data_IF_738945451141
#
_entry.id   IF_738945451141
#
_cell.length_a   1.000
_cell.length_b   1.000
_cell.length_c   1.000
_cell.angle_alpha   90.00
_cell.angle_beta   90.00
_cell.angle_gamma   90.00
#
_symmetry.space_group_name_H-M   'P 1'
#
loop_
_entity.id
_entity.type
_entity.pdbx_description
1 polymer ?
#
# COMPACT_ATOMS: atom_id res chain seq x y z
N UNK A 1 18.87 -22.26 -12.49
CA UNK A 1 19.82 -21.06 -12.44
C UNK A 1 18.79 -19.70 -12.56
N UNK A 2 18.49 -18.68 -11.89
CA UNK A 2 18.14 -17.91 -12.00
C UNK A 2 18.62 -17.26 -13.03
N UNK A 3 17.87 -16.98 -14.52
CA UNK A 3 18.90 -16.05 -15.43
C UNK A 3 19.03 -14.37 -14.56
N UNK A 4 19.99 -14.13 -15.46
CA UNK A 4 20.56 -12.64 -15.48
C UNK A 4 19.70 -11.84 -14.85
N UNK A 5 18.75 -11.76 -16.26
CA UNK A 5 17.86 -10.64 -15.75
C UNK A 5 16.78 -10.72 -14.74
N UNK A 6 16.62 -11.49 -14.54
CA UNK A 6 16.00 -11.27 -12.22
C UNK A 6 16.82 -11.27 -11.61
N UNK A 7 18.42 -10.89 -11.78
CA UNK A 7 19.07 -10.55 -10.38
C UNK A 7 19.19 -8.82 -10.28
N UNK A 8 18.64 -8.21 -11.84
CA UNK A 8 18.50 -7.07 -11.82
C UNK A 8 17.55 -5.93 -11.40
N UNK A 9 16.37 -6.96 -11.52
CA UNK A 9 14.70 -6.88 -11.45
C UNK A 9 14.45 -6.02 -10.20
N UNK A 10 13.68 -4.39 -10.21
CA UNK A 10 13.72 -4.38 -9.24
C UNK A 10 11.71 -4.27 -9.02
N UNK A 11 11.73 -4.00 -7.75
CA UNK A 11 9.95 -3.49 -6.87
C UNK A 11 10.46 -2.58 -6.13
N UNK A 12 9.09 -1.71 -5.71
CA UNK A 12 8.65 -1.10 -4.95
C UNK A 12 7.21 -0.86 -3.86
N UNK A 13 7.20 -0.45 -2.75
CA UNK A 13 6.09 -0.72 -2.17
C UNK A 13 6.36 0.78 -1.82
N UNK A 14 4.52 1.70 -1.12
CA UNK A 14 4.40 2.82 -1.70
C UNK A 14 3.77 3.35 -1.03
N UNK A 15 3.98 3.99 0.46
CA UNK A 15 2.84 4.50 1.42
C UNK A 15 2.88 6.13 0.90
N UNK A 16 1.35 6.64 1.42
CA UNK A 16 1.12 7.82 1.66
C UNK A 16 0.92 8.61 2.96
N UNK A 17 2.08 9.54 3.10
CA UNK A 17 2.43 9.96 4.78
C UNK A 17 1.55 11.70 3.99
N UNK A 18 1.91 12.22 5.41
CA UNK A 18 1.39 14.05 5.18
C UNK A 18 2.49 14.73 4.66
N UNK A 19 4.11 14.38 4.41
CA UNK A 19 4.34 15.34 3.34
C UNK A 19 4.88 14.71 2.10
N UNK A 20 4.04 13.40 1.43
CA UNK A 20 4.07 13.16 0.09
C UNK A 20 3.83 11.75 0.42
N UNK A 21 4.27 11.10 -0.39
CA UNK A 21 4.73 9.68 -0.60
C UNK A 21 6.30 9.15 -0.16
N UNK A 22 5.89 8.08 0.74
CA UNK A 22 7.36 7.32 0.49
C UNK A 22 7.51 6.55 -0.26
N UNK A 23 8.45 5.41 -1.02
CA UNK A 23 8.67 4.50 -2.07
C UNK A 23 9.82 3.46 -1.09
N UNK A 24 9.80 2.34 -1.13
CA UNK A 24 10.60 1.50 -0.88
C UNK A 24 11.36 0.99 -2.16
N UNK A 25 12.02 0.88 -2.29
CA UNK A 25 12.61 -0.27 -2.92
C UNK A 25 13.55 -1.39 -3.16
N UNK A 26 13.68 -2.68 -3.71
CA UNK A 26 14.22 -3.72 -3.23
C UNK A 26 14.34 -4.23 -4.64
N UNK A 27 15.79 -5.17 -4.78
CA UNK A 27 15.71 -6.28 -5.44
C UNK A 27 14.75 -7.69 -5.54
N UNK A 28 14.17 -8.32 -6.62
CA UNK A 28 13.64 -9.22 -6.78
C UNK A 28 14.41 -10.28 -6.22
N UNK A 29 15.88 -10.59 -6.52
CA UNK A 29 16.46 -12.36 -6.42
C UNK A 29 16.93 -12.04 -4.97
N UNK A 30 18.06 -10.90 -4.42
CA UNK A 30 18.50 -10.83 -3.65
C UNK A 30 17.59 -10.15 -2.47
N UNK A 31 16.72 -8.98 -2.72
CA UNK A 31 15.67 -8.90 -1.56
C UNK A 31 16.39 -8.53 0.14
N UNK A 32 17.42 -8.38 -0.07
CA UNK A 32 18.34 -8.59 1.45
C UNK A 32 18.79 -6.97 1.56
N UNK A 33 18.45 -6.01 0.91
CA UNK A 33 18.58 -4.59 1.13
C UNK A 33 16.94 -3.29 1.03
N UNK A 34 16.83 -2.40 1.35
CA UNK A 34 16.12 -1.94 1.03
C UNK A 34 16.64 -0.37 0.66
N UNK A 35 15.84 0.25 -0.02
CA UNK A 35 16.44 1.89 -0.39
C UNK A 35 15.21 2.27 -0.03
N UNK A 36 15.33 3.88 0.72
CA UNK A 36 13.66 4.78 0.35
C UNK A 36 14.38 5.96 -0.49
N UNK A 37 12.84 6.30 -0.66
CA UNK A 37 13.18 8.26 -1.46
C UNK A 37 11.47 8.29 -0.87
N UNK A 38 11.81 9.69 -0.69
CA UNK A 38 10.13 10.50 -0.37
C UNK A 38 10.34 11.60 -0.93
N UNK A 39 8.98 11.54 -2.23
CA UNK A 39 7.91 12.55 -3.37
C UNK A 39 6.49 13.28 -2.61
N UNK A 40 6.93 14.55 -2.73
CA UNK A 40 5.92 15.63 -2.68
C UNK A 40 4.32 15.17 -3.20
N UNK A 41 4.59 14.79 -4.49
CA UNK A 41 3.36 14.02 -5.62
C UNK A 41 3.77 12.46 -6.15
N UNK A 42 2.74 11.64 -6.75
CA UNK A 42 2.59 10.62 -6.88
C UNK A 42 3.29 10.40 -8.24
N UNK A 43 2.85 11.88 -9.12
CA UNK A 43 3.45 11.44 -10.43
C UNK A 43 4.73 11.42 -10.41
N UNK A 44 5.62 12.53 -9.54
CA UNK A 44 7.27 12.19 -10.06
C UNK A 44 7.96 10.72 -9.50
N UNK A 45 6.92 10.19 -8.65
CA UNK A 45 7.05 9.08 -8.29
C UNK A 45 7.15 7.91 -8.97
N UNK A 46 5.65 7.78 -9.68
CA UNK A 46 5.71 7.26 -10.55
C UNK A 46 6.16 7.06 -12.04
N UNK A 47 6.74 8.13 -12.20
CA UNK A 47 7.31 8.62 -13.03
C UNK A 47 9.14 7.96 -12.95
N UNK A 48 9.36 8.16 -12.09
CA UNK A 48 11.08 7.21 -11.71
C UNK A 48 10.92 6.02 -11.38
N UNK A 49 9.42 5.56 -11.08
CA UNK A 49 9.12 3.63 -11.13
C UNK A 49 8.90 3.04 -12.68
N UNK A 50 8.96 3.85 -13.26
CA UNK A 50 9.13 3.80 -14.91
C UNK A 50 10.55 3.72 -15.62
N UNK A 51 11.04 4.65 -15.15
CA UNK A 51 12.61 5.31 -15.33
C UNK A 51 13.52 4.08 -15.20
N UNK A 52 13.40 3.49 -13.59
CA UNK A 52 13.79 2.28 -13.02
C UNK A 52 13.41 0.76 -13.64
N UNK A 53 12.34 1.00 -14.40
CA UNK A 53 11.71 -0.20 -15.14
C UNK A 53 11.34 -0.94 -14.14
N UNK A 54 10.71 -0.65 -12.83
CA UNK A 54 9.98 -1.66 -11.44
C UNK A 54 8.87 -2.29 -12.04
N UNK A 55 9.33 -3.62 -11.75
CA UNK A 55 8.39 -4.56 -12.36
C UNK A 55 6.86 -4.64 -11.48
N UNK A 56 7.03 -4.26 -10.15
CA UNK A 56 5.50 -4.07 -9.28
C UNK A 56 5.52 -3.15 -8.74
N UNK A 57 4.88 -1.77 -8.66
CA UNK A 57 4.81 -1.23 -7.48
C UNK A 57 3.57 -1.39 -6.61
N UNK A 58 3.70 -1.53 -5.18
CA UNK A 58 2.69 -1.65 -3.99
C UNK A 58 2.31 -0.83 -3.61
N UNK A 59 0.60 -0.15 -3.15
CA UNK A 59 0.39 0.87 -3.03
C UNK A 59 -0.29 0.37 -1.46
N UNK A 60 0.09 1.42 -0.61
CA UNK A 60 -0.72 1.05 0.91
C UNK A 60 -1.65 2.22 0.59
N UNK A 61 -2.94 1.67 -0.59
CA UNK A 61 -4.06 3.01 -0.76
C UNK A 61 -4.83 1.85 -1.63
N UNK A 62 -6.28 2.34 -0.77
CA UNK A 62 -7.23 2.23 -1.20
C UNK A 62 -7.35 2.59 -3.10
N UNK A 63 -7.48 1.31 -3.82
CA UNK A 63 -7.79 2.19 -5.38
C UNK A 63 -8.85 1.25 -5.85
N UNK A 64 -9.73 0.64 -5.92
CA UNK A 64 -10.89 0.32 -6.62
C UNK A 64 -12.20 0.97 -5.34
N UNK A 65 -13.08 1.97 -6.01
CA UNK A 65 -13.94 2.56 -4.29
C UNK A 65 -15.40 1.46 -4.85
N UNK A 66 -15.61 0.69 -4.03
CA UNK A 66 -16.73 0.02 -4.16
C UNK A 66 -18.42 0.96 -4.20
N UNK A 67 -19.44 0.60 -4.80
CA UNK A 67 -20.79 0.96 -5.28
C UNK A 67 -21.36 1.30 -3.01
N UNK A 68 -22.64 0.49 -3.35
CA UNK A 68 -23.66 0.19 -2.43
C UNK A 68 -22.30 -1.19 -1.39
N UNK A 69 -22.34 -2.14 -1.63
CA UNK A 69 -21.53 -2.91 -1.00
C UNK A 69 -19.92 -2.71 -0.59
N UNK A 70 -20.00 -3.43 0.11
CA UNK A 70 -18.24 -3.62 1.16
C UNK A 70 -17.53 -4.62 0.16
N UNK A 71 -15.64 -3.64 -0.75
CA UNK A 71 -15.26 -4.97 -0.94
C UNK A 71 -15.04 -6.33 -0.22
N UNK A 72 -14.95 -7.57 -1.24
CA UNK A 72 -14.79 -8.77 -0.58
C UNK A 72 -13.21 -8.99 0.12
N UNK A 73 -12.52 -7.84 -0.45
CA UNK A 73 -11.02 -8.37 -0.25
C UNK A 73 -10.79 -7.33 1.11
N UNK A 74 -11.80 -6.17 1.65
CA UNK A 74 -11.54 -5.19 2.99
C UNK A 74 -12.57 -6.60 4.01
N UNK A 75 -12.97 -7.36 3.82
CA UNK A 75 -14.10 -8.25 4.40
C UNK A 75 -12.96 -9.66 4.38
N UNK A 76 -12.00 -9.79 3.63
CA UNK A 76 -10.87 -11.19 3.96
C UNK A 76 -9.55 -10.61 4.50
N UNK A 77 -9.26 -9.08 4.22
CA UNK A 77 -8.23 -8.51 5.03
C UNK A 77 -8.43 -8.52 6.30
N UNK A 78 -9.61 -8.11 7.04
CA UNK A 78 -9.99 -7.81 8.38
C UNK A 78 -10.11 -9.14 9.11
N UNK A 79 -10.84 -10.33 8.52
CA UNK A 79 -10.52 -11.71 8.83
C UNK A 79 -9.63 -11.98 8.99
N UNK A 80 -8.33 -11.55 8.41
CA UNK A 80 -6.92 -12.47 8.53
C UNK A 80 -5.94 -11.42 9.24
N UNK A 81 -6.24 -10.03 9.84
CA UNK A 81 -5.84 -9.04 10.69
C UNK A 81 -6.49 -10.01 12.45
N UNK A 82 -7.75 -10.70 12.07
CA UNK A 82 -8.34 -10.65 13.40
C UNK A 82 -8.60 -9.61 14.90
N UNK A 83 -7.66 -9.98 15.79
CA UNK A 83 -7.72 -8.70 17.08
C UNK A 83 -7.71 -7.10 16.17
N UNK A 84 -6.51 -7.44 15.55
CA UNK A 84 -6.30 -5.85 14.71
C UNK A 84 -7.04 -5.64 13.45
N UNK A 85 -8.13 -6.38 13.50
CA UNK A 85 -9.11 -6.00 12.04
C UNK A 85 -9.51 -3.90 11.84
N UNK A 86 -9.38 -3.56 13.45
CA UNK A 86 -9.81 -1.73 13.16
C UNK A 86 -8.62 -1.64 12.75
N UNK A 87 -7.21 -1.92 12.10
CA UNK A 87 -6.00 -1.17 11.53
C UNK A 87 -6.10 -1.04 9.91
N UNK A 88 -7.43 -2.05 9.00
CA UNK A 88 -7.59 -1.52 8.33
C UNK A 88 -9.42 -0.93 8.15
N UNK A 89 -9.15 0.62 7.50
CA UNK A 89 -10.32 1.21 7.11
C UNK A 89 -11.42 0.79 6.25
N UNK A 90 -12.53 0.78 6.35
CA UNK A 90 -13.68 0.39 4.99
C UNK A 90 -12.97 1.53 4.49
N UNK A 91 -12.94 0.82 3.06
CA UNK A 91 -12.95 1.56 1.40
C UNK A 91 -13.83 2.20 1.42
N UNK A 92 -13.67 3.58 1.24
CA UNK A 92 -14.96 4.60 1.17
C UNK A 92 -15.56 4.52 -0.44
N UNK A 93 -16.99 4.18 -0.08
CA UNK A 93 -17.78 4.45 -1.48
C UNK A 93 -17.54 4.98 -2.44
N UNK A 94 -17.55 4.84 -4.23
CA UNK A 94 -17.34 5.23 -4.91
C UNK A 94 -17.98 6.76 -5.32
N UNK A 95 -19.03 7.46 -4.73
CA UNK A 95 -19.99 8.16 -4.38
C UNK A 95 -19.47 9.11 -3.26
N UNK A 96 -18.50 8.72 -3.13
CA UNK A 96 -17.79 9.88 -1.88
C UNK A 96 -16.50 10.56 -2.63
N UNK A 97 -16.17 10.10 -3.53
CA UNK A 97 -14.74 10.37 -4.43
C UNK A 97 -14.86 11.80 -4.37
N UNK A 98 -15.69 12.45 -4.77
CA UNK A 98 -15.45 13.82 -5.53
C UNK A 98 -16.32 14.95 -4.24
N UNK A 99 -16.85 14.86 -3.33
CA UNK A 99 -16.62 15.32 -1.42
C UNK A 99 -15.89 16.00 -1.49
N UNK A 100 -16.40 17.46 -1.01
CA UNK A 100 -15.20 18.63 -0.74
C UNK A 100 -15.26 17.99 0.92
N UNK A 101 -16.06 17.88 1.15
CA UNK A 101 -15.81 17.86 2.85
C UNK A 101 -16.63 16.56 3.63
N UNK A 102 -16.42 16.13 4.91
CA UNK A 102 -16.58 15.02 5.36
C UNK A 102 -18.04 14.79 5.48
N UNK A 103 -18.80 16.08 5.82
CA UNK A 103 -20.36 15.76 6.24
C UNK A 103 -20.84 15.76 5.19
N UNK A 104 -20.51 16.35 3.36
CA UNK A 104 -20.67 16.51 2.50
C UNK A 104 -20.68 14.68 2.02
N UNK A 105 -19.31 13.77 2.29
CA UNK A 105 -19.03 12.65 1.52
C UNK A 105 -19.59 11.35 2.82
N UNK A 106 -20.01 11.85 4.35
CA UNK A 106 -20.38 11.12 4.90
C UNK A 106 -22.10 11.30 4.63
N UNK A 107 -22.78 12.11 4.41
CA UNK A 107 -23.99 12.20 3.62
C UNK A 107 -24.34 11.21 2.25
N UNK A 108 -23.47 11.45 1.12
CA UNK A 108 -23.29 10.60 0.28
C UNK A 108 -23.46 8.98 0.04
N UNK A 109 -22.00 8.71 1.33
CA UNK A 109 -22.33 7.50 2.01
C UNK A 109 -23.29 6.75 2.48
N UNK A 110 -24.32 7.33 3.42
CA UNK A 110 -25.47 6.95 3.53
C UNK A 110 -26.62 7.00 3.30
N UNK A 111 -26.47 7.85 2.03
CA UNK A 111 -27.82 7.50 1.26
C UNK A 111 -27.38 6.28 0.10
N UNK A 112 -26.15 6.11 -0.32
CA UNK A 112 -26.15 5.33 -0.96
C UNK A 112 -26.05 3.67 -0.24
N UNK A 113 -25.27 3.63 0.97
CA UNK A 113 -24.84 3.16 1.36
C UNK A 113 -25.57 2.15 2.85
N UNK A 114 -26.31 3.18 3.34
CA UNK A 114 -27.02 3.23 4.66
C UNK A 114 -26.04 3.33 5.32
N UNK A 115 -24.86 3.47 5.18
CA UNK A 115 -23.41 3.45 6.26
C UNK A 115 -22.77 5.20 6.28
N UNK A 116 -22.18 5.12 7.20
CA UNK A 116 -21.78 6.41 7.58
C UNK A 116 -20.09 6.51 7.26
N UNK A 117 -19.57 7.39 6.81
CA UNK A 117 -17.74 7.52 6.32
C UNK A 117 -17.41 7.75 7.83
N UNK A 118 -15.84 7.10 7.84
CA UNK A 118 -15.70 7.88 9.02
C UNK A 118 -14.20 9.17 8.80
N UNK A 119 -14.11 10.24 9.80
CA UNK A 119 -12.82 10.77 9.34
C UNK A 119 -11.78 10.22 8.93
N UNK A 120 -10.93 9.12 9.55
CA UNK A 120 -10.10 9.04 9.19
C UNK A 120 -10.25 8.05 7.74
N UNK A 121 -11.45 7.56 7.36
CA UNK A 121 -11.46 6.71 6.00
C UNK A 121 -11.27 8.53 4.68
N UNK A 122 -12.09 9.44 5.46
CA UNK A 122 -12.02 10.91 4.62
C UNK A 122 -10.67 11.34 4.52
N UNK A 123 -9.71 11.39 5.67
CA UNK A 123 -8.62 11.90 5.10
C UNK A 123 -7.53 11.09 4.17
N UNK A 124 -8.28 10.13 3.82
CA UNK A 124 -7.68 9.28 2.73
C UNK A 124 -7.64 9.68 0.79
N UNK A 125 -8.89 10.33 1.26
CA UNK A 125 -9.64 10.77 -0.37
C UNK A 125 -8.47 11.54 -1.03
N UNK A 126 -8.02 12.56 -0.20
CA UNK A 126 -6.66 13.37 -1.35
C UNK A 126 -5.83 12.07 -1.82
N UNK A 127 -5.32 11.67 -1.30
CA UNK A 127 -4.41 10.20 -1.79
C UNK A 127 -5.33 9.68 -3.10
N UNK A 128 -5.60 9.22 -2.33
CA UNK A 128 -7.01 8.45 -3.11
C UNK A 128 -7.02 9.12 -4.92
N UNK A 129 -7.29 10.15 -4.92
CA UNK A 129 -7.73 11.22 -5.79
C UNK A 129 -6.12 11.36 -6.70
N UNK A 130 -5.47 11.42 -6.21
CA UNK A 130 -3.79 11.62 -6.69
C UNK A 130 -4.06 10.55 -6.81
N UNK A 131 -4.33 9.13 -6.51
CA UNK A 131 -3.33 7.80 -7.28
C UNK A 131 -4.22 7.47 -8.10
N UNK A 132 -6.00 8.10 -8.17
CA UNK A 132 -6.55 7.66 -9.55
C UNK A 132 -6.79 8.52 -10.32
N UNK A 133 -5.88 9.87 -10.39
CA UNK A 133 -5.48 10.94 -11.28
C UNK A 133 -4.25 10.51 -12.15
N UNK A 134 -3.47 10.07 -11.32
CA UNK A 134 -1.89 9.44 -11.71
C UNK A 134 -2.15 8.17 -12.92
N UNK A 135 -2.41 7.24 -12.00
CA UNK A 135 -2.81 5.72 -12.66
C UNK A 135 -3.95 5.55 -13.28
N UNK A 136 -3.94 5.06 -14.11
CA UNK A 136 -4.83 4.21 -15.03
C UNK A 136 -5.40 3.17 -14.66
N UNK A 137 -6.44 2.47 -14.48
CA UNK A 137 -6.69 1.00 -14.51
C UNK A 137 -5.84 -0.46 -15.45
N UNK A 138 -5.31 0.51 -16.51
CA UNK A 138 -4.47 -0.47 -17.09
C UNK A 138 -3.29 -0.58 -16.51
N UNK A 139 -2.83 0.33 -15.72
CA UNK A 139 -1.85 0.52 -15.02
C UNK A 139 -1.36 -0.91 -14.12
N UNK A 140 -2.73 -1.41 -13.59
CA UNK A 140 -3.17 -2.80 -12.73
C UNK A 140 -3.12 -4.25 -13.48
N UNK A 141 -2.99 -4.34 -14.45
CA UNK A 141 -3.10 -5.59 -15.30
C UNK A 141 -1.61 -6.17 -15.21
N UNK A 142 -1.55 -7.45 -15.28
CA UNK A 142 -0.54 -7.98 -15.34
C UNK A 142 0.26 -7.62 -16.19
N UNK A 143 -0.34 -7.51 -17.40
CA UNK A 143 0.87 -7.00 -18.56
C UNK A 143 1.58 -5.70 -18.24
N UNK A 144 0.73 -5.02 -17.83
CA UNK A 144 1.67 -3.09 -17.09
C UNK A 144 3.18 -3.30 -16.99
N UNK A 145 3.74 -2.44 -17.31
CA UNK A 145 4.98 -2.09 -16.42
C UNK A 145 5.27 -0.66 -16.21
N UNK A 146 5.66 -0.35 -15.02
CA UNK A 146 5.31 -0.93 -13.67
C UNK A 146 4.06 -1.57 -13.79
N UNK A 147 3.88 -2.77 -13.21
CA UNK A 147 2.38 -2.84 -12.41
C UNK A 147 2.27 -2.40 -11.27
N UNK A 148 1.25 -1.64 -10.86
CA UNK A 148 0.82 -0.96 -9.93
C UNK A 148 -0.21 -2.07 -9.06
N UNK A 149 -0.25 -2.27 -7.58
CA UNK A 149 -1.29 -3.69 -6.83
C UNK A 149 -1.01 -2.39 -5.74
N UNK A 150 -2.63 -3.01 -5.18
CA UNK A 150 -3.43 -2.26 -4.10
C UNK A 150 -2.03 -2.98 -3.03
N UNK A 151 -1.82 -2.97 -2.28
CA UNK A 151 -1.15 -3.80 -0.97
C UNK A 151 -1.34 -3.13 0.66
N UNK A 152 -1.91 -4.28 1.61
CA UNK A 152 -2.35 -3.74 2.92
C UNK A 152 -0.99 -4.16 4.12
N UNK A 153 -0.04 -3.07 4.48
CA UNK A 153 0.88 -3.35 4.82
C UNK A 153 0.75 -4.44 6.41
N UNK A 154 -0.14 -3.96 7.15
CA UNK A 154 -0.88 -4.71 8.56
C UNK A 154 -0.83 -5.89 7.88
N UNK A 155 -1.11 -6.65 6.72
CA UNK A 155 -1.53 -8.08 6.23
C UNK A 155 -0.52 -8.39 5.59
N UNK A 156 0.52 -7.33 4.97
CA UNK A 156 1.43 -7.82 5.18
C UNK A 156 2.34 -8.46 6.15
N UNK A 157 2.82 -7.69 7.62
CA UNK A 157 3.12 -7.99 8.33
C UNK A 157 2.84 -9.50 9.17
N UNK A 158 0.84 -9.65 8.89
CA UNK A 158 0.54 -10.96 9.12
C UNK A 158 1.39 -12.23 8.57
N UNK A 159 1.53 -11.91 6.93
CA UNK A 159 2.21 -12.88 6.66
C UNK A 159 4.05 -13.02 7.20
N UNK A 160 4.35 -12.04 7.34
CA UNK A 160 5.92 -12.25 7.45
C UNK A 160 6.32 -12.74 8.61
N UNK A 161 5.23 -12.33 10.08
CA UNK A 161 4.85 -12.86 11.39
C UNK A 161 4.61 -14.15 11.43
N UNK A 162 3.62 -14.03 10.51
CA UNK A 162 2.71 -15.80 10.61
C UNK A 162 1.32 -15.57 12.26
N UNK A 163 1.60 -14.15 12.59
CA UNK A 163 0.20 -13.78 13.15
C UNK A 163 0.06 -12.48 13.28
N UNK A 164 -0.98 -11.97 13.55
CA UNK A 164 -1.11 -10.54 13.62
C UNK A 164 -0.66 -9.50 14.72
N UNK A 165 0.22 -8.57 14.50
CA UNK A 165 1.13 -7.80 15.37
C UNK A 165 0.68 -7.64 16.73
N UNK A 166 1.00 -7.80 17.75
CA UNK A 166 0.39 -7.79 18.98
C UNK A 166 0.12 -6.13 19.60
N UNK A 167 0.92 -5.20 19.23
CA UNK A 167 1.11 -3.89 19.28
C UNK A 167 0.63 -2.96 17.68
N UNK A 168 0.04 -1.76 18.45
CA UNK A 168 -0.53 -0.75 17.59
C UNK A 168 1.27 -0.44 16.64
N UNK A 169 1.30 0.38 15.68
CA UNK A 169 1.91 0.46 14.87
C UNK A 169 2.07 2.53 15.52
N UNK A 170 1.75 3.29 16.24
CA UNK A 170 1.41 4.16 17.11
C UNK A 170 2.23 4.02 18.39
N UNK A 171 2.91 2.89 19.10
CA UNK A 171 3.43 2.61 20.41
C UNK A 171 4.89 2.91 19.66
N UNK A 172 6.00 2.68 20.19
CA UNK A 172 7.32 2.26 20.33
C UNK A 172 7.53 0.78 20.17
N UNK A 173 7.20 -0.02 21.05
CA UNK A 173 7.40 -1.22 20.85
C UNK A 173 6.73 -1.91 19.85
N UNK A 174 5.38 -1.52 19.30
CA UNK A 174 4.58 -2.04 17.63
C UNK A 174 5.66 -1.27 16.88
N UNK A 175 6.24 -0.35 16.63
CA UNK A 175 7.21 0.18 15.63
C UNK A 175 8.32 -0.77 15.62
N UNK A 176 9.18 -1.23 17.01
CA UNK A 176 10.04 -2.18 17.12
C UNK A 176 9.85 -3.48 16.59
N UNK A 177 8.44 -3.96 16.92
CA UNK A 177 8.23 -5.26 16.27
C UNK A 177 8.23 -5.05 15.27
N UNK A 178 7.64 -4.54 14.24
CA UNK A 178 7.77 -4.59 13.05
C UNK A 178 8.95 -4.45 12.05
N UNK A 179 9.82 -3.62 13.06
CA UNK A 179 11.24 -3.42 12.32
C UNK A 179 11.59 -4.77 12.24
N UNK A 180 12.19 -5.52 13.64
CA UNK A 180 12.69 -6.67 13.99
C UNK A 180 12.24 -7.63 12.81
N UNK A 181 10.38 -7.87 12.26
CA UNK A 181 9.98 -8.81 11.32
C UNK A 181 10.62 -8.65 10.33
N UNK A 182 10.80 -7.23 9.72
CA UNK A 182 11.63 -6.47 8.40
C UNK A 182 12.44 -7.17 8.15
N UNK A 183 13.45 -6.90 9.48
CA UNK A 183 15.01 -7.23 9.36
C UNK A 183 15.13 -8.90 9.16
N UNK A 184 14.21 -9.81 9.17
CA UNK A 184 14.44 -10.85 8.31
C UNK A 184 14.08 -10.90 7.10
N UNK A 185 13.66 -10.09 6.27
CA UNK A 185 13.83 -9.97 4.97
C UNK A 185 14.93 -8.63 4.99
N UNK A 186 15.17 -7.85 5.19
CA UNK A 186 15.91 -6.52 4.82
C UNK A 186 17.23 -6.27 5.56
N UNK A 187 18.03 -6.89 5.46
CA UNK A 187 19.15 -7.19 6.62
C UNK A 187 19.65 -5.38 7.20
N UNK A 188 19.11 -4.35 6.33
CA UNK A 188 19.54 -3.44 6.43
C UNK A 188 18.57 -2.08 6.79
N UNK A 189 17.56 -2.88 7.38
CA UNK A 189 16.17 -2.00 7.91
C UNK A 189 16.65 -0.68 8.20
N UNK A 190 17.21 -1.33 9.82
CA UNK A 190 17.23 -0.47 10.98
C UNK A 190 18.15 0.98 10.24
N UNK A 191 19.38 0.92 9.54
CA UNK A 191 20.08 1.65 8.82
C UNK A 191 19.23 2.88 8.15
N UNK A 192 19.04 1.85 6.81
CA UNK A 192 17.90 2.54 6.10
C UNK A 192 16.91 3.41 6.51
N UNK A 193 16.09 3.12 7.49
CA UNK A 193 15.01 3.97 8.09
C UNK A 193 15.55 4.85 9.34
N UNK A 194 16.66 4.94 9.37
CA UNK A 194 17.78 5.92 10.72
C UNK A 194 18.39 6.62 9.69
N UNK A 195 19.22 6.08 8.56
CA UNK A 195 20.19 6.79 7.44
C UNK A 195 20.32 7.90 6.43
N UNK A 196 18.57 7.51 6.04
CA UNK A 196 18.46 8.62 4.44
C UNK A 196 17.60 9.62 5.00
N UNK A 197 18.15 11.36 4.65
CA UNK A 197 17.67 12.16 4.68
C UNK A 197 17.04 12.23 3.67
N UNK A 198 15.79 12.24 4.12
CA UNK A 198 14.69 11.92 2.93
C UNK A 198 13.97 13.49 2.32
N UNK A 199 14.28 13.94 1.64
CA UNK A 199 13.89 15.64 0.89
C UNK A 199 12.63 15.97 1.29
N UNK A 200 11.89 16.64 1.55
CA UNK A 200 10.44 16.75 1.48
C UNK A 200 9.88 18.03 2.87
N UNK A 201 8.75 18.21 2.41
CA UNK A 201 8.22 19.53 3.30
C UNK A 201 7.54 18.77 4.51
N UNK A 202 8.00 17.65 4.83
CA UNK A 202 7.75 17.06 6.02
C UNK A 202 8.41 15.81 6.25
N UNK A 203 8.97 15.30 6.52
CA UNK A 203 9.69 13.86 6.99
C UNK A 203 8.65 13.15 7.44
N UNK A 204 8.70 11.61 6.75
CA UNK A 204 7.47 10.77 6.63
C UNK A 204 8.59 9.84 7.87
N UNK A 205 7.10 9.55 9.01
CA UNK A 205 7.60 8.85 10.24
C UNK A 205 7.87 7.89 9.67
N UNK A 206 8.83 6.90 10.68
CA UNK A 206 9.05 5.44 11.50
C UNK A 206 8.46 4.70 10.45
N UNK A 207 6.45 4.97 11.07
CA UNK A 207 5.13 4.01 10.40
C UNK A 207 5.46 3.82 9.24
N UNK A 208 5.50 4.72 8.55
CA UNK A 208 5.67 5.34 6.70
C UNK A 208 6.76 4.28 6.26
N UNK A 209 7.75 4.37 6.70
CA UNK A 209 9.06 3.96 6.22
C UNK A 209 8.62 2.24 6.17
N UNK A 210 8.59 2.00 7.49
CA UNK A 210 7.85 0.11 7.50
C UNK A 210 6.93 -0.36 6.90
N UNK A 211 6.19 0.69 6.50
CA UNK A 211 4.97 0.12 5.30
C UNK A 211 5.22 -0.12 4.45
N UNK A 212 5.93 1.33 4.20
CA UNK A 212 6.55 0.95 2.19
C UNK A 212 7.27 0.17 2.18
N UNK A 213 7.93 -0.39 2.96
CA UNK A 213 9.22 -1.58 3.37
C UNK A 213 8.34 -2.76 3.33
N UNK A 214 7.27 -3.11 4.17
CA UNK A 214 6.11 -4.24 4.13
C UNK A 214 5.75 -4.49 2.42
N UNK A 215 5.16 -3.44 2.09
CA UNK A 215 4.63 -3.00 0.68
C UNK A 215 5.69 -3.91 -0.40
N UNK A 216 6.76 -3.25 -0.12
CA UNK A 216 7.75 -3.78 -1.36
C UNK A 216 7.77 -5.37 -1.10
N UNK A 217 7.94 -6.00 0.36
CA UNK A 217 7.49 -6.81 0.61
C UNK A 217 6.91 -8.19 -0.80
N UNK A 218 5.86 -7.37 -0.05
CA UNK A 218 4.79 -7.92 -0.72
C UNK A 218 4.60 -8.09 -2.22
N UNK A 219 5.78 -6.53 -2.78
CA UNK A 219 5.36 -6.30 -4.30
C UNK A 219 6.64 -7.68 -4.81
N UNK A 220 7.01 -7.94 -3.96
CA UNK A 220 8.43 -9.21 -4.83
C UNK A 220 7.65 -10.61 -4.69
N UNK A 221 7.31 -10.29 -3.34
CA UNK A 221 6.34 -11.69 -3.73
C UNK A 221 5.11 -11.93 -4.68
N UNK A 222 4.01 -10.84 -5.32
CA UNK A 222 3.83 -10.79 -6.33
C UNK A 222 4.32 -10.85 -7.69
N UNK A 223 5.95 -10.75 -7.47
CA UNK A 223 6.41 -11.13 -9.01
C UNK A 223 6.64 -12.92 -8.92
N UNK A 224 6.92 -13.38 -7.61
CA UNK A 224 7.68 -14.59 -7.14
C UNK A 224 6.39 -15.37 -7.57
N UNK A 225 5.28 -14.87 -7.82
CA UNK A 225 3.65 -16.13 -7.67
C UNK A 225 3.41 -16.43 -6.22
N UNK A 226 3.73 -15.78 -4.91
CA UNK A 226 3.95 -15.83 -3.92
C UNK A 226 2.92 -15.49 -3.14
N UNK A 227 2.48 -14.54 -3.59
CA UNK A 227 1.25 -13.26 -2.82
C UNK A 227 -0.47 -13.75 -3.01
N UNK A 228 -0.64 -13.55 -2.43
CA UNK A 228 -2.39 -14.22 -2.58
C UNK A 228 -3.28 -12.65 -2.82
N UNK A 229 -3.96 -13.04 -3.18
CA UNK A 229 -5.04 -12.12 -3.94
C UNK A 229 -6.19 -12.02 -3.51
N UNK A 230 -6.51 -10.99 -2.24
CA UNK A 230 -7.97 -11.41 -1.72
C UNK A 230 -8.87 -10.47 -2.59
N UNK A 231 -9.94 -11.04 -3.08
CA UNK A 231 -10.64 -9.98 -3.41
C UNK A 231 -10.67 -10.22 -5.09
N UNK A 232 -9.80 -11.06 -5.75
CA UNK A 232 -9.52 -11.71 -7.53
C UNK A 232 -10.90 -11.69 -8.07
N UNK A 233 -10.70 -10.86 -9.02
CA UNK A 233 -11.58 -10.63 -10.43
C UNK A 233 -12.22 -9.59 -10.18
N UNK A 234 -12.94 -8.81 -9.00
CA UNK A 234 -14.12 -7.39 -8.90
C UNK A 234 -13.15 -6.26 -9.28
N UNK A 235 -13.96 -5.27 -10.56
CA UNK A 235 -13.79 -4.14 -10.39
C UNK A 235 -14.80 -3.27 -9.96
N UNK A 236 -14.24 -1.66 -9.74
CA UNK A 236 -15.24 -0.79 -9.52
C UNK A 236 -15.83 -0.49 -10.63
N UNK A 237 -17.19 0.68 -10.59
CA UNK A 237 -18.17 0.93 -11.83
C UNK A 237 -16.77 2.07 -13.19
N UNK A 238 -15.20 2.02 -12.29
CA UNK A 238 -14.60 2.46 -13.36
C UNK A 238 -13.36 1.97 -13.77
N UNK A 239 -13.38 0.87 -13.28
CA UNK A 239 -12.47 -0.29 -14.28
C UNK A 239 -11.23 -0.52 -12.91
N UNK A 240 -11.12 -0.03 -12.27
CA UNK A 240 -10.03 -0.01 -10.84
C UNK A 240 -10.35 -1.46 -10.41
N UNK A 241 -9.77 -2.23 -10.24
CA UNK A 241 -9.72 -3.49 -8.94
C UNK A 241 -9.62 -3.29 -7.90
N UNK A 242 -10.90 -4.05 -7.11
CA UNK A 242 -11.61 -3.78 -5.68
C UNK A 242 -10.64 -5.30 -5.09
N UNK A 243 -9.09 -5.56 -5.18
CA UNK A 243 -8.55 -6.59 -4.59
C UNK A 243 -7.26 -6.55 -3.69
N UNK A 244 -6.71 -6.97 -2.82
CA UNK A 244 -5.46 -6.20 -2.06
C UNK A 244 -4.84 -7.79 -2.01
N UNK A 245 -3.23 -7.58 -2.25
CA UNK A 245 -2.30 -8.58 -2.59
C UNK A 245 -1.94 -8.42 -1.24
N UNK A 246 -1.56 -9.62 -0.36
CA UNK A 246 -0.91 -10.13 0.90
C UNK A 246 -0.24 -11.19 0.96
#
# INVERSE_FOLDING_TARGET
>A
MPSETMATSLVAGVDGGRGGWVMAVTAVADGSTVEFSAWPVLGELWAEARARDLLVVGFDMPVGLPGAERRTADIAARELLEARRSSLFWTPPLCTRDATDHAEANLRSRRQTGRGLSAQTFALMPKIRELRTTLAPEDFTPEARPRAAEVHPESSFVRLAGAPMASSKHKLAGLQARAAVLAGAFGNIAEASLGTPLPGPSEPGLDDLLDAAAAAWTARRIVAGEAECLGAGEHDETGYPMHIWV
#
